data_IF_202500425355
#
_entry.id   IF_202500425355
#
_cell.length_a   1.000
_cell.length_b   1.000
_cell.length_c   1.000
_cell.angle_alpha   90.00
_cell.angle_beta   90.00
_cell.angle_gamma   90.00
#
_symmetry.space_group_name_H-M   'P 1'
#
loop_
_entity.id
_entity.type
_entity.pdbx_description
1 polymer ?
#
# COMPACT_ATOMS: atom_id res chain seq x y z
N UNK A 1 -27.73 -44.22 1.70
CA UNK A 1 -28.20 -44.56 0.30
C UNK A 1 -27.76 -42.39 0.35
N UNK A 2 -27.17 -42.05 -0.15
CA UNK A 2 -26.92 -40.58 -0.35
C UNK A 2 -26.58 -40.42 -2.03
N UNK A 3 -27.21 -40.21 -3.04
CA UNK A 3 -27.34 -39.89 -4.17
C UNK A 3 -25.91 -39.40 -4.71
N UNK A 4 -25.47 -40.77 -5.36
CA UNK A 4 -24.30 -40.21 -6.17
C UNK A 4 -25.44 -39.28 -7.36
N UNK A 5 -24.65 -38.04 -7.19
CA UNK A 5 -24.76 -36.86 -9.05
C UNK A 5 -24.01 -37.84 -9.92
N UNK A 6 -24.95 -38.35 -10.56
CA UNK A 6 -24.13 -39.06 -12.22
C UNK A 6 -23.75 -37.71 -12.73
N UNK A 7 -22.26 -36.84 -12.91
CA UNK A 7 -22.05 -36.18 -14.18
C UNK A 7 -21.97 -36.56 -15.24
N UNK A 8 -22.51 -36.00 -16.47
CA UNK A 8 -22.79 -36.51 -17.52
C UNK A 8 -21.00 -36.70 -17.66
N UNK A 9 -21.01 -37.98 -18.71
CA UNK A 9 -19.88 -38.84 -19.19
C UNK A 9 -18.69 -37.88 -20.00
N UNK A 10 -19.04 -36.45 -20.82
CA UNK A 10 -18.66 -36.28 -21.92
C UNK A 10 -17.49 -34.67 -21.66
N UNK A 11 -17.65 -34.12 -20.69
CA UNK A 11 -16.84 -33.42 -20.22
C UNK A 11 -15.69 -33.61 -20.07
N UNK A 12 -13.81 -33.33 -20.91
CA UNK A 12 -13.05 -33.43 -21.08
C UNK A 12 -12.67 -32.55 -19.55
N UNK A 13 -12.31 -32.81 -18.59
CA UNK A 13 -11.49 -32.16 -16.93
C UNK A 13 -10.98 -31.15 -17.58
N UNK A 14 -10.70 -29.94 -17.39
CA UNK A 14 -9.87 -28.89 -17.62
C UNK A 14 -8.20 -28.94 -16.72
N UNK A 15 -8.84 -29.64 -15.43
CA UNK A 15 -7.91 -29.68 -14.72
C UNK A 15 -7.44 -28.06 -14.37
N UNK A 16 -8.63 -27.27 -13.67
CA UNK A 16 -8.51 -25.97 -13.28
C UNK A 16 -8.49 -25.77 -12.38
N UNK A 17 -8.34 -26.46 -10.78
CA UNK A 17 -7.76 -26.57 -9.46
C UNK A 17 -7.57 -28.09 -8.92
N UNK A 18 -5.80 -27.75 -8.63
CA UNK A 18 -5.38 -28.85 -7.77
C UNK A 18 -5.19 -28.86 -6.54
N UNK A 19 -4.77 -29.76 -5.69
CA UNK A 19 -4.46 -29.61 -4.42
C UNK A 19 -3.47 -30.94 -4.35
N UNK A 20 -2.10 -30.50 -3.88
CA UNK A 20 -0.44 -31.60 -3.88
C UNK A 20 -1.13 -32.35 -5.34
N UNK A 21 -1.13 -31.70 -6.37
CA UNK A 21 -1.30 -32.28 -7.78
C UNK A 21 -2.21 -33.42 -7.83
N UNK A 22 -3.37 -33.23 -7.07
CA UNK A 22 -4.61 -34.08 -7.59
C UNK A 22 -5.57 -32.93 -8.08
N UNK A 23 -6.58 -33.13 -8.81
CA UNK A 23 -7.72 -32.47 -9.44
C UNK A 23 -8.56 -32.67 -8.42
N UNK A 24 -9.27 -31.50 -8.00
CA UNK A 24 -10.43 -31.62 -7.10
C UNK A 24 -11.48 -31.42 -7.80
N UNK A 25 -11.47 -31.75 -9.53
CA UNK A 25 -12.93 -32.23 -9.66
C UNK A 25 -12.95 -33.67 -10.25
N UNK A 26 -11.79 -34.16 -10.94
CA UNK A 26 -12.02 -35.49 -11.13
C UNK A 26 -11.23 -36.39 -10.57
N UNK A 27 -10.57 -36.33 -9.51
CA UNK A 27 -9.24 -37.02 -8.81
C UNK A 27 -8.27 -37.32 -9.02
N UNK A 28 -8.16 -37.19 -10.70
CA UNK A 28 -7.08 -37.56 -11.53
C UNK A 28 -5.69 -36.29 -10.86
N UNK A 29 -4.13 -37.61 -10.69
CA UNK A 29 -3.12 -36.90 -10.46
C UNK A 29 -2.46 -35.94 -11.85
N UNK A 30 -1.92 -34.60 -11.42
CA UNK A 30 -1.58 -34.26 -12.67
C UNK A 30 -0.15 -33.54 -12.21
N UNK A 31 1.15 -34.09 -12.69
CA UNK A 31 2.23 -33.98 -12.34
C UNK A 31 2.93 -32.64 -13.13
N UNK A 32 2.75 -32.60 -14.51
CA UNK A 32 3.20 -31.45 -15.32
C UNK A 32 2.42 -29.89 -15.55
N UNK A 33 1.99 -29.26 -14.17
CA UNK A 33 0.84 -28.58 -14.37
C UNK A 33 1.17 -26.76 -14.35
N UNK A 34 1.05 -26.15 -14.92
CA UNK A 34 1.88 -24.87 -15.26
C UNK A 34 0.68 -23.36 -14.75
N UNK A 35 0.11 -23.77 -13.43
CA UNK A 35 -0.64 -22.67 -13.26
C UNK A 35 0.08 -21.94 -11.81
N UNK A 36 -0.78 -21.28 -11.14
CA UNK A 36 -0.36 -20.45 -10.08
C UNK A 36 -0.71 -21.04 -8.55
N UNK A 37 0.13 -20.68 -7.80
CA UNK A 37 0.29 -21.42 -6.71
C UNK A 37 -0.49 -20.21 -5.55
N UNK A 38 -1.34 -20.89 -4.84
CA UNK A 38 -2.11 -20.12 -4.09
C UNK A 38 -2.00 -20.47 -2.67
N UNK A 39 -0.91 -21.08 -2.19
CA UNK A 39 -0.40 -21.65 -0.86
C UNK A 39 -1.07 -21.24 0.39
N UNK A 40 -0.91 -19.88 0.38
CA UNK A 40 -1.32 -18.85 1.47
C UNK A 40 -3.29 -19.00 1.26
N UNK A 41 -3.84 -19.59 0.68
CA UNK A 41 -5.01 -19.91 0.79
C UNK A 41 -5.44 -21.10 1.29
N UNK A 42 -4.76 -22.19 0.71
CA UNK A 42 -4.14 -23.66 1.12
C UNK A 42 -3.15 -24.22 0.72
N UNK A 43 -2.60 -24.96 1.20
CA UNK A 43 -1.18 -25.66 1.15
C UNK A 43 -1.11 -26.55 -0.12
N UNK A 44 -0.47 -26.58 -1.24
CA UNK A 44 -0.54 -27.24 -2.64
C UNK A 44 -1.53 -27.17 -3.27
N UNK A 45 -1.98 -25.80 -3.05
CA UNK A 45 -3.28 -25.28 -4.11
C UNK A 45 -2.90 -24.50 -5.23
N UNK A 46 -2.90 -24.96 -6.41
CA UNK A 46 -2.78 -24.56 -7.75
C UNK A 46 -4.18 -24.45 -8.58
N UNK A 47 -3.69 -23.26 -9.13
CA UNK A 47 -4.99 -22.77 -10.12
C UNK A 47 -4.71 -22.29 -11.28
N UNK A 48 -5.39 -22.71 -12.37
CA UNK A 48 -5.16 -21.92 -14.20
C UNK A 48 -5.88 -21.27 -13.80
N UNK A 49 -4.81 -19.98 -14.78
CA UNK A 49 -5.32 -18.50 -15.23
C UNK A 49 -6.78 -18.57 -15.63
N UNK A 50 -7.29 -18.96 -15.75
CA UNK A 50 -8.99 -19.17 -16.45
C UNK A 50 -9.60 -19.15 -15.13
N UNK A 51 -9.44 -20.25 -14.22
CA UNK A 51 -9.69 -20.35 -13.04
C UNK A 51 -9.99 -19.04 -12.04
N UNK A 52 -8.51 -18.53 -12.50
CA UNK A 52 -8.33 -17.34 -11.45
C UNK A 52 -9.21 -16.16 -11.88
N UNK A 53 -9.26 -16.44 -13.20
CA UNK A 53 -10.10 -15.04 -13.81
C UNK A 53 -11.55 -15.42 -13.68
N UNK A 54 -12.48 -16.77 -13.49
CA UNK A 54 -13.29 -16.73 -12.97
C UNK A 54 -13.65 -16.50 -11.06
N UNK A 55 -12.56 -17.22 -10.67
CA UNK A 55 -12.37 -16.39 -8.98
C UNK A 55 -12.98 -14.65 -8.71
N UNK A 56 -11.88 -14.50 -9.66
CA UNK A 56 -11.89 -12.45 -9.60
C UNK A 56 -12.85 -12.46 -10.04
N UNK A 57 -13.42 -12.76 -11.23
CA UNK A 57 -14.64 -12.12 -11.64
C UNK A 57 -16.15 -12.53 -10.62
N UNK A 58 -16.23 -14.06 -10.22
CA UNK A 58 -17.07 -14.19 -8.84
C UNK A 58 -17.14 -13.11 -7.42
N UNK A 59 -15.65 -13.41 -6.79
CA UNK A 59 -15.34 -12.03 -5.55
C UNK A 59 -15.67 -10.83 -5.93
N UNK A 60 -15.27 -10.05 -7.08
CA UNK A 60 -15.70 -8.79 -7.30
C UNK A 60 -17.57 -8.56 -7.61
N UNK A 61 -18.28 -9.21 -8.05
CA UNK A 61 -19.65 -8.89 -8.30
C UNK A 61 -20.33 -8.99 -6.64
N UNK A 62 -19.89 -10.37 -5.90
CA UNK A 62 -19.92 -10.65 -4.48
C UNK A 62 -19.49 -9.23 -3.51
N UNK A 63 -18.22 -8.74 -3.80
CA UNK A 63 -18.12 -7.42 -2.67
C UNK A 63 -18.64 -6.54 -3.32
N UNK A 64 -19.05 -5.84 -4.69
CA UNK A 64 -19.59 -5.15 -4.96
C UNK A 64 -21.23 -4.64 -4.61
N UNK A 65 -21.84 -6.12 -4.50
CA UNK A 65 -22.98 -6.61 -3.88
C UNK A 65 -23.05 -5.96 -2.12
N UNK A 66 -22.01 -6.31 -1.85
CA UNK A 66 -21.83 -5.78 -0.41
C UNK A 66 -21.47 -4.40 -0.22
N UNK A 67 -21.11 -3.63 -0.85
CA UNK A 67 -20.32 -2.18 -0.97
C UNK A 67 -19.47 -2.47 -0.68
N UNK A 68 -18.31 -3.54 -0.95
CA UNK A 68 -16.78 -3.57 -0.40
C UNK A 68 -16.18 -3.22 -1.38
N UNK A 69 -14.82 -2.55 -1.48
CA UNK A 69 -13.50 -2.88 -2.43
C UNK A 69 -12.16 -4.03 -1.67
N UNK A 70 -10.87 -3.89 -2.42
CA UNK A 70 -10.24 -4.46 -1.86
C UNK A 70 -8.93 -3.81 -1.25
N UNK A 71 -8.49 -3.65 -0.29
CA UNK A 71 -7.31 -3.17 0.23
C UNK A 71 -6.06 -4.02 0.38
N UNK A 72 -5.26 -4.31 0.27
CA UNK A 72 -3.74 -4.72 -0.01
C UNK A 72 -2.82 -3.64 0.99
N UNK A 73 -2.33 -4.64 1.68
CA UNK A 73 -1.64 -3.60 2.93
C UNK A 73 -0.31 -4.37 2.94
N UNK A 74 0.80 -3.42 2.89
CA UNK A 74 2.33 -3.62 3.48
C UNK A 74 2.10 -3.74 4.53
N UNK A 75 3.23 -4.61 5.43
CA UNK A 75 3.33 -4.61 6.72
C UNK A 75 4.51 -3.83 7.61
N UNK A 76 6.01 -3.77 7.18
CA UNK A 76 7.03 -3.01 7.74
C UNK A 76 6.99 -1.70 7.13
N UNK A 77 7.10 -0.91 8.10
CA UNK A 77 7.55 0.67 7.73
C UNK A 77 5.70 0.80 7.00
N UNK A 78 4.95 0.18 6.78
CA UNK A 78 3.11 0.62 6.54
C UNK A 78 2.38 0.37 7.63
N UNK A 79 2.25 -0.93 8.41
CA UNK A 79 1.35 -0.93 9.64
C UNK A 79 2.12 -1.27 10.84
N UNK A 80 3.45 -1.54 10.58
CA UNK A 80 4.20 -1.81 12.10
C UNK A 80 5.56 -1.58 11.78
N UNK A 81 6.39 -1.76 12.73
CA UNK A 81 8.17 -1.77 12.39
C UNK A 81 8.49 -2.90 13.76
N UNK A 82 9.69 -3.37 12.82
CA UNK A 82 9.77 -4.57 13.59
C UNK A 82 11.86 -4.66 13.80
N UNK A 83 12.02 -4.65 14.60
CA UNK A 83 13.43 -4.94 14.80
C UNK A 83 13.66 -6.18 15.24
N UNK A 84 15.33 -6.77 15.36
CA UNK A 84 16.01 -7.87 15.75
C UNK A 84 16.66 -7.04 17.22
N UNK A 85 15.99 -7.74 18.26
CA UNK A 85 16.57 -7.53 19.34
C UNK A 85 18.22 -7.44 19.84
N UNK A 86 18.92 -8.21 18.96
CA UNK A 86 20.42 -8.19 18.76
C UNK A 86 20.63 -6.88 18.03
N UNK A 87 20.13 -6.07 17.41
CA UNK A 87 20.64 -5.31 16.29
C UNK A 87 20.20 -3.76 17.08
N UNK A 88 19.22 -3.31 18.07
CA UNK A 88 19.35 -2.85 19.32
C UNK A 88 20.71 -1.76 19.33
N UNK A 89 20.36 -0.49 18.95
CA UNK A 89 21.52 0.41 19.34
C UNK A 89 21.31 0.91 21.09
N UNK A 90 22.54 1.35 21.49
CA UNK A 90 22.53 2.26 22.59
C UNK A 90 21.56 3.13 23.49
N UNK A 91 21.28 3.63 22.28
CA UNK A 91 20.35 4.78 21.99
C UNK A 91 18.86 3.99 22.74
N UNK A 92 18.62 2.56 22.34
CA UNK A 92 17.29 1.64 22.06
C UNK A 92 17.15 0.95 23.35
N UNK A 93 18.39 0.52 23.96
CA UNK A 93 18.36 -0.49 25.14
C UNK A 93 17.33 -0.31 26.51
N UNK A 94 16.88 1.06 25.91
CA UNK A 94 15.86 1.19 27.52
C UNK A 94 14.22 0.71 26.96
N UNK A 95 14.39 -0.31 25.83
CA UNK A 95 13.17 -0.43 24.55
C UNK A 95 12.88 -2.02 25.68
N UNK A 96 14.46 -2.42 25.89
CA UNK A 96 14.46 -3.62 26.54
C UNK A 96 13.52 -4.09 27.87
N UNK A 97 13.54 -2.89 28.85
CA UNK A 97 12.77 -2.57 30.24
C UNK A 97 11.73 -1.59 29.97
N UNK A 98 10.83 -2.03 28.56
CA UNK A 98 9.75 -1.36 28.58
C UNK A 98 8.79 -2.63 28.71
N UNK A 99 7.65 -2.89 29.83
CA UNK A 99 6.71 -4.39 29.99
C UNK A 99 5.46 -4.01 28.10
N UNK A 100 6.18 -5.12 27.40
CA UNK A 100 5.56 -5.53 26.50
C UNK A 100 4.37 -5.98 26.80
N UNK A 101 2.97 -4.91 26.16
CA UNK A 101 1.90 -5.44 26.37
C UNK A 101 0.93 -6.80 25.90
N UNK A 102 1.09 -7.27 27.45
CA UNK A 102 0.91 -8.97 27.35
C UNK A 102 -1.18 -8.91 26.80
N UNK A 103 -1.62 -7.97 27.14
CA UNK A 103 -3.06 -7.59 27.17
C UNK A 103 -3.74 -7.61 26.07
N UNK A 104 -3.02 -8.16 24.59
CA UNK A 104 -3.82 -6.92 23.54
C UNK A 104 -3.87 -5.95 23.01
N UNK A 105 -3.98 -4.88 23.81
CA UNK A 105 -4.29 -3.92 23.40
C UNK A 105 -3.43 -2.78 23.16
N UNK A 106 -1.96 -2.90 23.46
CA UNK A 106 -1.06 -2.06 23.14
C UNK A 106 -0.17 -2.18 21.87
N UNK A 107 0.64 -1.80 21.38
CA UNK A 107 1.16 -1.09 20.39
C UNK A 107 2.52 -1.78 20.23
N UNK A 108 3.13 -2.66 21.93
CA UNK A 108 4.31 -2.67 21.88
C UNK A 108 4.70 -3.93 22.36
N UNK A 109 5.37 -5.09 21.08
CA UNK A 109 5.70 -6.37 22.07
C UNK A 109 6.87 -6.96 21.69
N UNK A 110 7.58 -7.78 22.26
CA UNK A 110 8.59 -8.40 21.87
C UNK A 110 7.92 -9.49 21.87
N UNK A 111 8.48 -10.45 20.85
CA UNK A 111 8.42 -11.78 20.03
C UNK A 111 9.81 -12.36 20.07
N UNK A 112 9.51 -14.09 21.17
CA UNK A 112 10.68 -14.88 21.29
C UNK A 112 11.25 -15.41 20.14
N UNK A 113 10.76 -15.96 18.95
CA UNK A 113 11.02 -16.84 18.14
C UNK A 113 10.13 -16.24 16.13
N UNK A 114 11.59 -15.46 16.16
CA UNK A 114 12.71 -14.72 16.42
C UNK A 114 12.82 -14.28 17.40
N UNK A 115 13.68 -13.64 17.91
CA UNK A 115 13.60 -12.90 18.91
C UNK A 115 13.34 -11.09 18.44
N UNK A 116 12.32 -10.22 18.28
CA UNK A 116 12.36 -9.02 17.73
C UNK A 116 11.20 -8.47 18.55
N UNK A 117 11.67 -6.83 18.78
CA UNK A 117 11.09 -5.94 19.10
C UNK A 117 9.78 -5.77 17.95
N UNK A 118 8.60 -5.43 18.36
CA UNK A 118 7.76 -4.70 17.51
C UNK A 118 6.99 -3.96 17.57
N UNK A 119 6.58 -2.94 16.58
CA UNK A 119 6.08 -1.66 17.31
C UNK A 119 5.09 -1.51 16.47
N UNK A 120 3.64 -1.18 16.48
CA UNK A 120 2.37 -1.15 15.74
C UNK A 120 2.31 0.19 15.59
N UNK A 121 2.34 0.90 14.19
CA UNK A 121 2.30 1.96 14.20
C UNK A 121 1.19 2.75 14.77
N UNK A 122 0.67 4.10 15.17
CA UNK A 122 -0.51 4.78 15.98
C UNK A 122 -1.66 4.65 14.94
N UNK A 123 -2.79 4.49 15.65
CA UNK A 123 -4.47 4.46 15.00
C UNK A 123 -4.15 3.07 14.60
N UNK A 124 -3.43 2.36 14.22
CA UNK A 124 -3.77 0.95 13.38
C UNK A 124 -4.67 -0.21 13.50
N UNK A 125 -4.88 -0.10 14.68
CA UNK A 125 -6.30 -0.64 15.12
C UNK A 125 -7.94 0.11 14.73
N UNK A 126 -8.14 1.05 14.53
CA UNK A 126 -8.78 2.07 14.43
C UNK A 126 -9.24 1.82 12.72
N UNK A 127 -7.61 2.36 12.17
CA UNK A 127 -7.65 1.83 11.20
C UNK A 127 -8.29 0.46 10.21
N UNK A 128 -7.58 -0.42 10.62
CA UNK A 128 -8.19 -2.09 10.76
C UNK A 128 -9.54 -1.74 10.66
N UNK A 129 -10.06 -1.32 11.96
CA UNK A 129 -11.63 -1.82 12.03
C UNK A 129 -12.88 -0.72 10.66
N UNK A 130 -12.31 0.39 11.10
CA UNK A 130 -13.22 1.07 10.07
C UNK A 130 -12.53 0.75 8.36
N UNK A 131 -11.27 0.22 7.74
CA UNK A 131 -11.07 -0.39 6.58
C UNK A 131 -11.90 -1.25 6.25
N UNK A 132 -12.11 -2.04 7.76
CA UNK A 132 -12.80 -3.45 7.19
C UNK A 132 -14.60 -3.18 7.37
N UNK A 133 -14.67 -2.27 7.13
CA UNK A 133 -16.33 -1.82 6.65
C UNK A 133 -16.48 -1.76 5.28
N UNK A 134 -15.35 -1.33 4.37
CA UNK A 134 -15.17 -0.83 3.21
C UNK A 134 -14.71 -1.59 2.57
N UNK A 135 -13.76 -2.55 2.56
CA UNK A 135 -12.81 -3.11 1.94
C UNK A 135 -12.68 -4.65 2.96
N UNK A 136 -12.30 -5.71 1.59
CA UNK A 136 -11.56 -6.84 1.92
C UNK A 136 -10.17 -6.86 2.12
N UNK A 137 -9.76 -7.08 3.71
CA UNK A 137 -8.36 -6.82 3.87
C UNK A 137 -7.68 -8.11 3.56
N UNK A 138 -6.10 -7.70 2.55
CA UNK A 138 -4.81 -8.34 2.33
C UNK A 138 -4.45 -7.85 3.18
N UNK A 139 -3.10 -8.89 3.62
CA UNK A 139 -1.79 -8.89 4.25
C UNK A 139 -0.71 -8.91 3.05
N UNK A 140 0.12 -8.25 2.66
CA UNK A 140 1.75 -8.51 1.53
C UNK A 140 2.66 -8.54 1.78
N UNK A 141 3.03 -8.56 2.49
CA UNK A 141 4.97 -8.50 2.64
C UNK A 141 6.04 -9.51 2.13
N UNK A 142 6.80 -8.35 2.04
CA UNK A 142 8.01 -8.85 1.42
C UNK A 142 9.13 -10.20 2.45
N UNK A 143 8.18 -10.58 3.09
CA UNK A 143 8.79 -11.40 4.60
C UNK A 143 8.26 -12.73 4.15
N UNK A 144 8.69 -13.48 5.04
CA UNK A 144 8.32 -14.67 5.15
C UNK A 144 6.72 -14.99 5.44
N UNK A 145 6.68 -16.53 5.00
CA UNK A 145 4.85 -16.82 5.34
C UNK A 145 4.89 -16.82 6.98
N UNK A 146 5.81 -17.17 7.46
CA UNK A 146 5.79 -17.38 8.99
C UNK A 146 5.65 -16.35 9.65
N UNK A 147 6.30 -15.05 9.26
CA UNK A 147 6.44 -13.84 9.70
C UNK A 147 5.45 -12.74 9.72
N UNK A 148 5.10 -13.15 8.00
CA UNK A 148 3.50 -12.43 7.90
C UNK A 148 2.63 -13.09 8.42
N UNK A 149 2.02 -14.49 8.99
CA UNK A 149 1.25 -15.00 9.61
C UNK A 149 1.22 -14.24 10.95
N UNK A 150 2.35 -14.48 11.49
CA UNK A 150 2.56 -14.11 12.88
C UNK A 150 2.26 -12.38 13.33
N UNK A 151 2.46 -11.44 12.29
CA UNK A 151 2.27 -10.37 12.27
C UNK A 151 0.71 -9.84 11.87
N UNK A 152 0.06 -11.03 11.21
CA UNK A 152 -1.49 -10.73 11.42
C UNK A 152 -1.95 -10.83 12.70
N UNK A 153 -1.47 -12.12 13.36
CA UNK A 153 -2.21 -12.57 14.33
C UNK A 153 -2.24 -11.21 15.39
N UNK A 154 -0.90 -10.50 15.69
CA UNK A 154 -0.61 -9.89 16.62
C UNK A 154 -1.46 -8.05 15.84
N UNK A 155 -1.68 -7.84 14.86
CA UNK A 155 -2.53 -6.66 14.23
C UNK A 155 -4.51 -7.29 14.28
N UNK A 156 -4.58 -8.65 14.12
CA UNK A 156 -6.09 -9.34 14.21
C UNK A 156 -5.94 -10.71 15.36
N UNK A 157 -6.13 -10.26 16.50
CA UNK A 157 -6.15 -11.36 17.47
C UNK A 157 -7.53 -12.32 17.84
N UNK A 158 -8.47 -11.73 17.05
CA UNK A 158 -9.18 -12.23 16.90
C UNK A 158 -10.02 -12.94 15.59
N UNK A 159 -8.86 -12.99 14.45
CA UNK A 159 -9.16 -13.52 13.18
C UNK A 159 -10.10 -12.55 12.55
N UNK A 160 -10.75 -11.07 12.62
CA UNK A 160 -12.09 -10.72 11.90
C UNK A 160 -11.53 -10.19 10.76
N UNK A 161 -9.99 -9.80 10.29
CA UNK A 161 -10.03 -9.11 9.06
C UNK A 161 -9.42 -9.83 7.99
N UNK A 162 -8.42 -10.36 8.29
CA UNK A 162 -7.78 -11.25 7.55
C UNK A 162 -7.81 -12.72 6.88
N UNK A 163 -8.38 -13.59 8.07
CA UNK A 163 -8.72 -14.97 7.75
C UNK A 163 -7.49 -15.54 7.16
N UNK A 164 -7.82 -16.11 5.95
CA UNK A 164 -6.57 -16.77 5.17
C UNK A 164 -5.63 -15.35 4.27
N UNK A 165 -5.89 -14.18 4.24
CA UNK A 165 -5.42 -13.50 3.15
C UNK A 165 -4.26 -12.94 3.62
N UNK A 166 -3.17 -13.40 3.38
CA UNK A 166 -1.83 -13.41 4.16
C UNK A 166 -0.41 -14.10 2.70
N UNK A 167 -0.35 -12.91 1.73
CA UNK A 167 0.55 -13.15 0.47
C UNK A 167 1.47 -13.17 1.40
N UNK A 168 2.52 -14.01 1.13
CA UNK A 168 3.72 -13.94 1.75
C UNK A 168 5.11 -13.38 0.29
N UNK A 169 6.48 -13.59 0.98
CA UNK A 169 7.14 -13.93 -0.61
C UNK A 169 7.74 -15.08 -1.30
N UNK A 170 7.11 -15.91 -0.42
CA UNK A 170 7.19 -17.69 -0.47
C UNK A 170 5.96 -17.98 -2.24
N UNK A 171 4.96 -17.34 -1.67
CA UNK A 171 3.93 -17.43 -2.52
C UNK A 171 4.45 -16.38 -4.13
N UNK A 172 5.56 -15.45 -4.11
CA UNK A 172 6.32 -15.16 -5.43
C UNK A 172 6.70 -15.75 -6.48
N UNK A 173 6.28 -15.72 -7.48
CA UNK A 173 7.09 -16.37 -8.48
C UNK A 173 8.31 -15.48 -8.87
N UNK A 174 8.53 -13.69 -8.86
CA UNK A 174 9.45 -13.07 -8.90
C UNK A 174 9.74 -12.17 -7.04
N UNK A 175 10.51 -13.07 -6.70
CA UNK A 175 11.11 -13.19 -5.19
C UNK A 175 11.22 -11.04 -5.10
N UNK A 176 11.63 -10.42 -5.83
CA UNK A 176 11.75 -9.12 -5.97
C UNK A 176 10.77 -8.19 -6.17
N UNK A 177 9.37 -8.41 -6.99
CA UNK A 177 8.33 -7.88 -7.12
C UNK A 177 6.92 -8.25 -6.74
N UNK A 178 5.78 -7.26 -6.25
CA UNK A 178 4.73 -7.64 -5.78
C UNK A 178 4.19 -7.83 -6.66
N UNK A 179 2.85 -8.53 -7.31
CA UNK A 179 1.77 -8.64 -8.62
C UNK A 179 0.12 -8.99 -7.82
N UNK A 180 -0.73 -7.95 -8.32
CA UNK A 180 -2.02 -8.57 -7.86
C UNK A 180 -2.85 -9.65 -8.58
N UNK A 181 -1.78 -10.35 -8.98
CA UNK A 181 -2.10 -12.01 -9.63
C UNK A 181 -2.59 -13.04 -8.98
N UNK A 182 -1.75 -12.86 -7.80
CA UNK A 182 -2.33 -13.82 -6.40
C UNK A 182 -3.53 -13.24 -5.66
N UNK A 183 -3.90 -11.66 -5.62
CA UNK A 183 -5.13 -11.38 -5.15
C UNK A 183 -6.59 -11.65 -5.91
N UNK A 184 -7.41 -12.03 -4.94
CA UNK A 184 -8.58 -13.09 -6.08
C UNK A 184 -9.67 -11.90 -5.88
N UNK A 185 -8.82 -10.68 -6.94
CA UNK A 185 -9.68 -9.16 -7.44
C UNK A 185 -9.40 -8.84 -8.50
N UNK A 186 -9.98 -7.96 -9.49
CA UNK A 186 -10.07 -7.09 -10.49
C UNK A 186 -9.37 -5.68 -9.98
N UNK A 187 -8.25 -5.13 -10.37
CA UNK A 187 -7.75 -4.12 -9.96
C UNK A 187 -8.12 -2.53 -10.01
N UNK A 188 -9.69 -2.89 -11.06
CA UNK A 188 -10.20 -1.82 -11.03
C UNK A 188 -11.49 -1.53 -9.74
N UNK A 189 -11.14 -2.55 -8.22
CA UNK A 189 -11.98 -2.68 -7.27
C UNK A 189 -10.85 -3.03 -6.30
N UNK A 190 -9.30 -3.06 -6.56
CA UNK A 190 -8.06 -3.18 -5.64
C UNK A 190 -7.31 -1.89 -5.00
N UNK A 191 -7.25 -1.63 -4.22
CA UNK A 191 -6.35 -0.53 -3.75
C UNK A 191 -5.05 -1.36 -3.06
N UNK A 192 -3.91 -0.85 -3.18
CA UNK A 192 -2.61 -0.99 -2.68
C UNK A 192 -2.19 0.40 -1.34
N UNK A 193 -1.61 -0.68 -0.37
CA UNK A 193 -1.56 0.67 0.61
C UNK A 193 0.18 -0.16 0.89
N UNK A 194 1.14 0.57 0.57
CA UNK A 194 2.67 -0.04 0.62
C UNK A 194 3.22 1.53 0.79
N UNK A 195 4.63 1.48 1.23
CA UNK A 195 6.03 2.31 2.32
C UNK A 195 6.54 2.35 0.65
N UNK A 196 6.75 1.72 -0.18
CA UNK A 196 7.51 1.33 -1.25
C UNK A 196 7.09 1.16 -2.42
N UNK A 197 7.22 2.26 -3.44
CA UNK A 197 6.75 1.94 -4.60
C UNK A 197 7.14 0.94 -5.45
N UNK A 198 8.40 0.56 -5.34
CA UNK A 198 9.55 -0.20 -6.12
C UNK A 198 9.26 -1.76 -6.38
N UNK A 199 8.48 -2.49 -5.28
CA UNK A 199 8.41 -3.29 -4.98
C UNK A 199 6.69 -3.90 -6.16
N UNK A 200 6.37 -2.87 -6.46
CA UNK A 200 5.16 -2.57 -7.57
C UNK A 200 5.35 -1.78 -8.68
N UNK A 201 6.10 -2.34 -9.74
CA UNK A 201 6.32 -1.81 -10.58
C UNK A 201 5.20 -1.80 -11.83
N UNK A 202 4.02 -2.88 -11.96
CA UNK A 202 3.48 -3.31 -12.87
C UNK A 202 2.32 -2.37 -12.28
N UNK A 203 1.90 -1.77 -11.13
CA UNK A 203 0.50 -1.60 -10.22
C UNK A 203 0.43 -0.76 -9.41
N UNK A 204 1.29 0.31 -10.10
CA UNK A 204 1.77 2.12 -9.60
C UNK A 204 0.27 2.62 -9.74
N UNK A 205 -0.99 2.75 -10.61
CA UNK A 205 -2.12 3.47 -10.68
C UNK A 205 -3.02 2.96 -9.64
N UNK A 206 -2.52 1.81 -8.79
CA UNK A 206 -3.08 1.19 -7.70
C UNK A 206 -2.83 1.44 -6.37
N UNK A 207 -1.77 1.85 -6.16
CA UNK A 207 -0.87 2.34 -5.15
C UNK A 207 -1.15 3.54 -4.77
N UNK A 208 -1.66 3.77 -3.27
CA UNK A 208 -1.04 4.57 -2.10
C UNK A 208 0.06 4.81 -1.01
N UNK A 209 0.77 5.33 -1.58
CA UNK A 209 2.45 5.44 -1.18
C UNK A 209 2.41 6.21 0.12
N UNK A 210 2.32 5.64 1.18
CA UNK A 210 2.18 5.82 2.72
C UNK A 210 3.86 6.12 3.13
N UNK A 211 3.81 7.36 3.95
CA UNK A 211 5.22 7.36 4.85
C UNK A 211 5.97 6.33 5.41
N UNK A 212 6.90 6.02 5.35
CA UNK A 212 7.81 4.92 6.20
C UNK A 212 7.59 5.06 7.65
N UNK A 213 7.07 4.10 8.31
CA UNK A 213 7.16 4.23 9.68
C UNK A 213 8.24 3.85 10.18
N UNK A 214 9.20 4.44 10.37
CA UNK A 214 10.48 4.05 11.15
C UNK A 214 10.60 4.85 12.66
N UNK A 215 9.77 3.83 13.47
CA UNK A 215 10.33 3.46 14.62
C UNK A 215 11.16 3.55 15.42
N UNK A 216 11.78 2.63 14.86
CA UNK A 216 13.32 2.13 15.74
C UNK A 216 14.27 2.85 15.02
N UNK A 217 15.42 3.19 15.10
CA UNK A 217 16.51 3.24 14.60
C UNK A 217 17.37 2.28 13.36
N UNK A 218 17.55 3.04 12.16
CA UNK A 218 17.92 2.85 10.83
C UNK A 218 19.58 3.21 11.13
N UNK A 219 19.76 2.86 9.64
CA UNK A 219 21.21 4.04 9.18
C UNK A 219 20.56 4.62 8.51
N UNK A 220 19.43 5.88 8.55
CA UNK A 220 18.89 6.73 8.11
C UNK A 220 19.53 8.02 8.68
N UNK A 221 19.36 8.73 7.76
CA UNK A 221 19.93 10.45 8.48
C UNK A 221 19.01 11.10 8.92
N UNK A 222 18.36 10.39 9.54
CA UNK A 222 16.93 11.65 10.69
C UNK A 222 16.62 10.84 11.63
N UNK A 223 16.77 11.15 13.08
CA UNK A 223 16.54 10.24 14.02
C UNK A 223 14.90 9.37 14.21
N UNK A 224 14.72 8.24 14.57
CA UNK A 224 13.75 7.69 14.55
C UNK A 224 13.01 8.06 15.96
N UNK A 225 11.61 7.54 15.61
CA UNK A 225 10.49 7.79 16.74
C UNK A 225 11.10 7.04 17.85
N UNK A 226 11.77 6.20 18.57
CA UNK A 226 12.46 6.02 19.48
C UNK A 226 14.17 6.78 20.07
N UNK A 227 14.57 7.17 19.29
CA UNK A 227 15.75 8.09 19.95
C UNK A 227 15.01 9.74 20.16
N UNK A 228 13.95 9.92 18.90
CA UNK A 228 13.21 10.88 19.58
C UNK A 228 12.20 11.16 21.05
N UNK A 229 11.89 9.83 21.63
CA UNK A 229 11.25 8.98 23.20
C UNK A 229 9.21 9.89 22.42
N UNK A 230 9.28 10.19 20.77
CA UNK A 230 8.00 10.24 20.97
C UNK A 230 7.28 9.44 20.12
N UNK A 231 6.26 9.44 19.02
CA UNK A 231 5.66 8.45 17.65
C UNK A 231 4.73 9.32 17.08
N UNK A 232 4.14 8.98 16.20
CA UNK A 232 2.97 8.93 15.30
C UNK A 232 2.08 9.96 16.30
N UNK A 233 1.10 11.17 15.72
CA UNK A 233 0.01 10.93 16.65
C UNK A 233 -1.46 10.39 16.01
N UNK A 234 -2.43 9.78 16.76
CA UNK A 234 -3.27 9.30 16.69
C UNK A 234 -4.15 9.66 15.67
N UNK A 235 -4.55 10.80 16.19
CA UNK A 235 -5.14 11.86 15.06
C UNK A 235 -4.99 12.33 13.40
N UNK A 236 -3.53 13.01 13.58
CA UNK A 236 -3.05 13.44 12.36
C UNK A 236 -1.56 12.21 12.10
N UNK A 237 -1.67 11.21 12.21
CA UNK A 237 -0.33 10.56 12.15
C UNK A 237 -1.18 9.56 10.14
N UNK A 238 -0.11 9.09 10.07
CA UNK A 238 -0.33 8.26 8.64
C UNK A 238 -1.33 8.03 8.46
N UNK A 239 -1.70 6.71 9.49
CA UNK A 239 -2.97 5.85 9.10
C UNK A 239 -3.96 7.00 8.93
N UNK A 240 -4.40 7.47 10.24
CA UNK A 240 -5.43 8.64 10.34
C UNK A 240 -5.65 8.92 9.01
N UNK A 241 -5.13 9.71 8.04
CA UNK A 241 -4.96 10.43 7.05
C UNK A 241 -5.46 10.04 6.32
N UNK A 242 -5.27 8.71 6.15
CA UNK A 242 -5.18 7.35 4.82
C UNK A 242 -6.43 7.02 5.17
N UNK A 243 -7.62 6.31 5.92
CA UNK A 243 -8.39 6.08 6.29
C UNK A 243 -9.05 7.19 6.18
N UNK A 244 -9.14 8.99 5.92
CA UNK A 244 -9.94 9.44 5.12
C UNK A 244 -9.99 9.63 3.64
N UNK A 245 -8.47 9.40 3.16
CA UNK A 245 -8.56 9.33 1.32
C UNK A 245 -9.41 7.85 1.10
N UNK A 246 -9.31 6.71 1.78
CA UNK A 246 -9.94 5.75 1.59
C UNK A 246 -11.42 5.40 1.38
N UNK A 247 -11.99 6.53 2.63
CA UNK A 247 -13.59 6.89 2.55
C UNK A 247 -13.94 7.33 1.51
N UNK A 248 -13.00 8.64 1.33
CA UNK A 248 -13.31 9.59 0.09
C UNK A 248 -13.19 9.01 -1.29
N UNK A 249 -12.60 7.56 -1.85
CA UNK A 249 -12.20 7.20 -3.20
C UNK A 249 -13.74 5.78 -2.67
N UNK A 250 -13.54 5.15 -1.63
CA UNK A 250 -15.06 4.25 -1.64
C UNK A 250 -16.43 5.01 -1.37
N UNK A 251 -16.40 6.17 -1.13
CA UNK A 251 -17.91 7.03 -1.38
C UNK A 251 -17.88 7.24 -2.64
N UNK A 252 -16.88 7.61 -3.29
CA UNK A 252 -17.39 8.50 -4.80
C UNK A 252 -17.47 7.16 -5.71
N UNK A 253 -16.84 5.87 -5.14
CA UNK A 253 -17.13 4.36 -6.10
C UNK A 253 -18.27 4.01 -5.81
N UNK A 254 -18.93 3.87 -4.77
CA UNK A 254 -20.34 3.73 -4.84
C UNK A 254 -21.39 4.21 -5.10
N UNK A 255 -21.02 6.00 -5.04
CA UNK A 255 -22.36 6.99 -4.75
C UNK A 255 -22.99 6.82 -5.94
N UNK A 256 -24.28 6.64 -6.03
CA UNK A 256 -25.37 6.32 -7.35
C UNK A 256 -26.14 7.01 -7.75
N UNK A 257 -25.99 8.76 -7.55
CA UNK A 257 -25.97 9.86 -8.06
C UNK A 257 -25.15 11.00 -8.48
N UNK A 258 -24.99 11.29 -9.89
CA UNK A 258 -25.11 12.09 -11.22
C UNK A 258 -24.07 11.73 -11.70
N UNK A 259 -24.33 11.16 -12.98
CA UNK A 259 -24.02 11.82 -13.79
C UNK A 259 -22.46 12.65 -14.15
N UNK A 260 -21.41 12.02 -13.39
CA UNK A 260 -19.94 12.41 -13.88
C UNK A 260 -18.95 10.96 -13.88
N UNK A 261 -19.48 10.26 -14.63
CA UNK A 261 -18.50 9.44 -15.50
C UNK A 261 -19.29 8.24 -15.85
N UNK A 262 -20.05 7.62 -17.15
CA UNK A 262 -20.16 6.76 -18.01
C UNK A 262 -18.60 5.92 -17.89
N UNK A 263 -17.58 6.78 -17.85
CA UNK A 263 -16.61 5.89 -17.52
C UNK A 263 -16.53 4.71 -16.02
N UNK A 264 -16.09 3.52 -16.10
CA UNK A 264 -16.30 2.27 -15.36
C UNK A 264 -15.41 2.54 -14.02
N UNK A 265 -16.82 2.00 -12.95
CA UNK A 265 -16.12 2.33 -11.60
C UNK A 265 -14.70 1.70 -11.62
N UNK A 266 -13.76 2.35 -11.71
CA UNK A 266 -12.31 2.32 -11.66
C UNK A 266 -11.66 3.21 -10.34
N UNK A 267 -11.14 2.21 -9.15
CA UNK A 267 -10.35 3.38 -8.00
C UNK A 267 -9.20 3.72 -8.73
N UNK A 268 -8.30 3.47 -9.68
CA UNK A 268 -7.49 3.85 -10.45
C UNK A 268 -7.66 5.17 -10.86
N UNK A 269 -8.48 5.48 -11.56
CA UNK A 269 -9.57 6.90 -11.78
C UNK A 269 -9.61 7.74 -11.16
N UNK A 270 -10.29 7.04 -9.90
CA UNK A 270 -10.77 8.12 -8.36
C UNK A 270 -9.79 8.48 -7.96
N UNK A 271 -8.92 7.58 -7.42
CA UNK A 271 -7.63 7.88 -6.69
C UNK A 271 -7.04 9.22 -7.90
N UNK A 272 -6.40 8.82 -8.96
CA UNK A 272 -5.87 10.71 -9.58
C UNK A 272 -6.78 11.45 -9.74
N UNK A 273 -8.12 10.94 -9.66
CA UNK A 273 -9.01 12.60 -9.85
C UNK A 273 -8.74 13.13 -7.91
N UNK A 274 -8.44 12.73 -7.29
CA UNK A 274 -8.35 13.39 -6.12
C UNK A 274 -6.99 13.77 -5.76
N UNK A 275 -6.11 13.00 -6.32
CA UNK A 275 -4.51 13.46 -6.25
C UNK A 275 -4.81 14.72 -7.17
N UNK A 276 -5.43 14.89 -8.16
CA UNK A 276 -5.60 16.11 -8.96
C UNK A 276 -5.76 16.98 -8.48
N UNK A 277 -6.69 17.13 -7.17
CA UNK A 277 -7.01 18.46 -6.46
C UNK A 277 -6.02 18.83 -5.41
N UNK A 278 -5.16 17.64 -5.50
CA UNK A 278 -4.08 18.44 -3.90
C UNK A 278 -3.37 19.73 -4.02
N UNK A 279 -2.69 19.62 -4.74
CA UNK A 279 -2.42 21.22 -5.68
C UNK A 279 -3.16 22.11 -6.45
N UNK A 280 -4.29 22.23 -6.74
CA UNK A 280 -5.62 22.85 -7.72
C UNK A 280 -5.48 23.81 -7.50
N UNK A 281 -5.16 24.74 -7.79
CA UNK A 281 -4.78 26.39 -8.10
C UNK A 281 -3.85 27.09 -7.58
N UNK A 282 -2.50 26.03 -7.18
CA UNK A 282 -1.60 26.31 -7.23
C UNK A 282 -0.34 26.49 -8.72
N UNK A 283 -0.11 27.66 -9.19
CA UNK A 283 0.93 27.99 -9.94
C UNK A 283 2.13 28.03 -9.62
N UNK A 284 2.99 26.91 -10.02
CA UNK A 284 4.55 26.73 -9.47
C UNK A 284 5.59 26.80 -10.81
N UNK A 285 6.60 27.98 -9.93
CA UNK A 285 7.80 28.11 -10.71
C UNK A 285 9.00 27.51 -10.35
N UNK A 286 9.53 26.36 -10.65
CA UNK A 286 11.04 25.71 -10.78
C UNK A 286 12.36 26.05 -10.81
N UNK A 287 12.52 26.83 -9.82
CA UNK A 287 13.71 28.01 -9.78
C UNK A 287 15.03 26.66 -10.17
N UNK A 288 16.21 27.22 -10.34
CA UNK A 288 17.88 26.58 -10.89
C UNK A 288 17.45 25.18 -11.97
N UNK A 289 16.38 24.82 -12.46
CA UNK A 289 16.78 23.77 -13.38
C UNK A 289 17.66 24.83 -14.20
N UNK A 290 18.77 24.24 -14.31
CA UNK A 290 19.87 24.93 -15.41
C UNK A 290 19.57 23.90 -16.39
N UNK A 291 19.40 25.07 -17.69
CA UNK A 291 19.31 24.15 -18.94
C UNK A 291 20.31 23.37 -19.74
N UNK A 292 21.54 22.66 -18.66
CA UNK A 292 21.90 21.50 -18.96
C UNK A 292 20.79 20.25 -19.03
N UNK A 293 20.76 20.26 -19.70
CA UNK A 293 20.20 18.56 -20.25
C UNK A 293 20.45 17.37 -19.20
N UNK A 294 18.85 16.90 -18.62
CA UNK A 294 19.41 15.40 -18.13
C UNK A 294 19.11 16.18 -16.39
N UNK A 295 19.03 16.81 -15.92
CA UNK A 295 18.04 16.80 -14.17
C UNK A 295 16.95 15.59 -14.39
N UNK A 296 17.12 14.51 -14.34
CA UNK A 296 15.90 13.57 -14.24
C UNK A 296 15.04 13.61 -13.02
N UNK A 297 15.76 13.78 -11.59
CA UNK A 297 14.79 14.22 -10.69
C UNK A 297 14.22 15.56 -10.71
N UNK A 298 14.71 16.74 -11.66
CA UNK A 298 13.60 18.19 -11.48
C UNK A 298 12.43 17.64 -12.56
N UNK A 299 12.24 17.09 -13.47
CA UNK A 299 11.39 16.63 -14.52
C UNK A 299 10.30 16.17 -13.36
N UNK A 300 11.19 14.62 -12.41
CA UNK A 300 9.81 13.92 -11.52
C UNK A 300 9.25 14.70 -10.84
N UNK A 301 9.89 15.84 -10.21
CA UNK A 301 9.25 16.93 -9.65
C UNK A 301 8.01 17.76 -9.94
N UNK A 302 8.18 18.37 -11.80
CA UNK A 302 7.41 18.59 -12.02
C UNK A 302 6.57 18.01 -12.37
N UNK A 303 6.52 16.43 -13.34
CA UNK A 303 5.73 15.54 -13.34
C UNK A 303 4.65 15.32 -12.03
N UNK A 304 5.47 15.28 -11.08
CA UNK A 304 4.56 14.82 -9.48
C UNK A 304 3.76 16.04 -9.34
N UNK A 305 4.23 17.39 -9.47
CA UNK A 305 3.21 18.77 -9.27
C UNK A 305 2.02 18.59 -10.06
N UNK A 306 2.25 17.81 -11.57
CA UNK A 306 1.00 18.56 -12.29
C UNK A 306 -0.14 17.24 -12.12
N UNK A 307 0.40 15.97 -11.28
CA UNK A 307 -0.13 14.96 -11.30
C UNK A 307 -0.99 15.36 -10.23
N UNK A 308 -0.67 15.91 -9.17
CA UNK A 308 -1.07 16.89 -7.70
C UNK A 308 -2.28 17.55 -8.62
N UNK A 309 -2.48 18.42 -9.53
CA UNK A 309 -3.26 19.24 -10.48
C UNK A 309 -2.57 20.85 -10.24
N UNK A 310 -1.27 20.90 -10.09
CA UNK A 310 -0.72 22.34 -9.97
C UNK A 310 -0.51 22.31 -11.46
N UNK A 311 -0.83 24.31 -11.79
CA UNK A 311 0.06 24.75 -13.33
C UNK A 311 1.47 24.95 -12.95
N UNK A 312 1.90 24.46 -13.47
CA UNK A 312 3.64 24.44 -13.36
C UNK A 312 3.89 25.29 -14.87
N UNK A 313 4.56 26.39 -14.43
CA UNK A 313 4.84 27.57 -15.39
C UNK A 313 6.68 27.78 -15.61
N UNK A 314 6.92 28.24 -16.86
CA UNK A 314 8.76 27.98 -16.96
C UNK A 314 8.76 29.30 -17.26
N UNK A 315 8.13 30.68 -16.68
CA UNK A 315 8.19 32.23 -16.74
C UNK A 315 7.98 32.96 -15.31
N UNK A 316 8.78 33.55 -14.66
CA UNK A 316 8.35 34.44 -13.59
C UNK A 316 7.70 35.42 -13.88
N UNK A 317 6.34 35.09 -13.32
CA UNK A 317 5.15 35.84 -13.95
C UNK A 317 4.54 36.19 -12.40
N UNK A 318 4.33 37.82 -12.01
CA UNK A 318 3.88 38.48 -10.83
C UNK A 318 2.60 38.15 -10.38
N UNK A 319 1.51 37.94 -11.19
CA UNK A 319 0.28 38.05 -11.85
C UNK A 319 -0.72 36.79 -11.37
N UNK A 320 0.40 35.75 -11.74
CA UNK A 320 -0.33 34.10 -11.86
C UNK A 320 0.85 33.34 -10.66
N UNK A 321 1.98 33.14 -10.82
CA UNK A 321 2.74 32.54 -10.04
C UNK A 321 2.16 32.72 -8.43
N UNK A 322 1.96 31.37 -7.95
CA UNK A 322 1.53 31.20 -6.42
C UNK A 322 2.71 30.63 -5.36
N UNK A 323 3.85 29.56 -6.14
CA UNK A 323 5.04 29.28 -5.47
C UNK A 323 5.78 29.09 -6.20
N UNK A 324 7.26 29.14 -5.50
CA UNK A 324 8.61 29.20 -6.33
C UNK A 324 9.36 28.45 -5.66
N UNK A 325 9.05 26.83 -6.14
CA UNK A 325 10.25 25.47 -5.75
C UNK A 325 11.83 25.55 -5.67
N UNK A 326 12.38 25.73 -4.75
CA UNK A 326 13.80 26.11 -4.98
C UNK A 326 14.29 24.74 -4.97
N UNK A 327 15.69 24.53 -5.36
CA UNK A 327 16.28 23.63 -5.79
C UNK A 327 17.88 23.72 -5.06
N UNK A 328 17.99 24.70 -4.79
CA UNK A 328 19.17 25.39 -3.63
C UNK A 328 19.81 24.80 -2.81
N UNK A 329 21.19 24.05 -3.36
CA UNK A 329 21.74 23.04 -2.39
C UNK A 329 23.01 24.37 -1.49
N UNK A 330 22.96 25.42 -2.09
CA UNK A 330 24.10 26.37 -1.92
C UNK A 330 23.63 28.10 -0.66
N UNK A 331 24.36 28.45 -0.05
CA UNK A 331 23.90 29.48 0.22
C UNK A 331 22.97 30.99 0.07
N UNK A 332 23.80 31.24 -1.26
CA UNK A 332 23.14 32.12 -2.18
C UNK A 332 22.20 32.47 -2.98
N UNK A 333 21.10 33.05 -2.05
CA UNK A 333 20.17 33.39 -2.58
C UNK A 333 19.88 33.56 -4.74
N UNK A 334 19.01 32.62 -5.16
CA UNK A 334 18.99 32.86 -6.04
C UNK A 334 18.15 34.14 -6.57
N UNK A 335 18.57 34.48 -8.11
CA UNK A 335 17.38 35.54 -8.82
C UNK A 335 15.63 35.24 -8.79
N UNK A 336 15.51 34.21 -8.37
CA UNK A 336 14.09 33.30 -8.16
C UNK A 336 13.58 33.83 -6.96
N UNK A 337 14.72 33.14 -5.82
CA UNK A 337 14.21 33.43 -4.82
C UNK A 337 14.21 34.72 -3.56
N UNK A 338 14.96 35.60 -3.96
CA UNK A 338 14.64 37.49 -4.15
C UNK A 338 13.44 37.72 -4.96
N UNK A 339 13.53 37.53 -5.75
CA UNK A 339 12.08 38.01 -6.77
C UNK A 339 10.64 37.13 -5.67
N UNK A 340 10.53 36.01 -5.13
CA UNK A 340 9.65 35.30 -4.46
C UNK A 340 9.20 35.95 -3.56
N UNK A 341 10.28 36.31 -2.70
CA UNK A 341 10.27 37.54 -1.61
C UNK A 341 9.70 38.84 -1.78
N UNK A 342 9.80 39.24 -2.78
CA UNK A 342 10.06 40.68 -2.85
C UNK A 342 8.52 40.74 -3.69
N UNK A 343 7.90 39.96 -4.42
CA UNK A 343 6.50 39.64 -4.79
C UNK A 343 6.09 38.41 -3.92
N UNK A 344 6.34 38.61 -2.74
CA UNK A 344 5.09 38.52 -1.43
C UNK A 344 5.14 36.53 -1.80
N UNK A 345 5.42 35.38 -2.96
CA UNK A 345 5.05 34.27 -3.14
C UNK A 345 6.29 33.82 -2.23
N UNK A 346 5.27 32.19 -2.32
CA UNK A 346 5.54 30.96 -1.42
C UNK A 346 6.70 30.75 -1.32
N UNK A 347 8.13 30.91 -1.10
CA UNK A 347 9.65 30.47 -1.57
C UNK A 347 9.39 29.27 -0.57
N UNK A 348 9.62 27.83 -1.31
CA UNK A 348 9.37 26.23 -0.55
C UNK A 348 10.86 25.67 -1.36
N UNK A 349 10.87 24.30 -0.50
CA UNK A 349 11.93 23.76 -0.86
C UNK A 349 11.18 22.51 -1.65
N UNK A 350 12.00 21.88 -2.99
CA UNK A 350 11.28 20.49 -3.90
C UNK A 350 10.30 19.84 -2.83
N UNK A 351 10.80 19.27 -1.53
CA UNK A 351 10.44 18.50 -0.77
C UNK A 351 8.90 18.57 -0.02
N UNK A 352 9.11 20.15 -0.61
CA UNK A 352 7.56 20.45 -0.30
C UNK A 352 6.19 19.39 -1.32
N UNK A 353 6.66 19.52 -2.62
CA UNK A 353 6.05 18.58 -3.47
C UNK A 353 6.01 17.61 -2.64
#
# INVERSE_FOLDING_TARGET
>A
MEEAINKPKDEVCRHARLVHGTCTNCGQFVDDWHGVAFDYVQEGLMLTRDEIARLKDTNIKKLFDEKKLQLVIDLDQTLLHSKSVEKLNLEEKYLENIQADSGGGGLFYKLETPERMVKLRPFVRNFLKEASTMFELYIYPMGSEFYGKRMAQLLDPQGNYFDNRVISKHDLIDKGKKTLDLVLGQESGIIILDDDETVWPDHKENLITIFPYSYFSEKRKRKSYSEMKKDESESYGALAFTIKVLRGIHGMFFNRNKSILPCNRDVRILMRILQSKVLKGCVIFFSGVDDDDECKECSDFVVKAKELGAECIDTLDSSSVTHVVSWTRTKTEGESDGWAKKEKKFLVNQRWI
#
